data_IF_601413977701
#
_entry.id   IF_601413977701
#
_cell.length_a   1.000
_cell.length_b   1.000
_cell.length_c   1.000
_cell.angle_alpha   90.00
_cell.angle_beta   90.00
_cell.angle_gamma   90.00
#
_symmetry.space_group_name_H-M   'P 1'
#
loop_
_entity.id
_entity.type
_entity.pdbx_description
1 polymer ?
#
# COMPACT_ATOMS: atom_id res chain seq x y z
N UNK A 1 -23.96 23.93 -2.45
CA UNK A 1 -23.10 23.63 -1.32
C UNK A 1 -24.01 23.75 -0.41
N UNK A 2 -24.21 22.45 0.52
CA UNK A 2 -24.80 22.56 1.43
C UNK A 2 -23.79 22.39 2.60
N UNK A 3 -24.07 22.70 3.96
CA UNK A 3 -23.62 22.38 5.18
C UNK A 3 -22.67 20.45 5.30
N UNK A 4 -23.42 19.94 4.78
CA UNK A 4 -23.43 18.31 4.46
C UNK A 4 -21.89 18.27 3.76
N UNK A 5 -21.94 19.27 2.60
CA UNK A 5 -20.94 18.84 1.62
C UNK A 5 -19.99 19.11 1.95
N UNK A 6 -19.60 20.03 3.08
CA UNK A 6 -18.38 20.10 4.33
C UNK A 6 -17.87 19.12 4.62
N UNK A 7 -16.10 18.60 3.92
CA UNK A 7 -15.63 17.73 4.65
C UNK A 7 -14.76 18.50 5.59
N UNK A 8 -14.39 17.55 6.86
CA UNK A 8 -13.13 18.75 7.70
C UNK A 8 -12.03 17.79 7.46
N UNK A 9 -10.91 18.71 7.19
CA UNK A 9 -9.64 17.28 7.24
C UNK A 9 -9.40 17.86 8.78
N UNK A 10 -8.34 16.63 8.66
CA UNK A 10 -7.16 16.78 9.86
C UNK A 10 -6.17 17.33 9.65
N UNK A 11 -6.01 17.87 8.82
CA UNK A 11 -4.83 18.76 8.34
C UNK A 11 -4.72 20.63 9.21
N UNK A 12 -3.98 20.23 9.79
CA UNK A 12 -3.55 21.58 10.41
C UNK A 12 -2.78 22.58 10.05
N UNK A 13 -2.98 24.09 10.35
CA UNK A 13 -1.96 24.88 9.73
C UNK A 13 -0.63 24.57 10.11
N UNK A 14 0.09 23.44 11.03
CA UNK A 14 1.20 23.47 11.17
C UNK A 14 1.96 22.71 9.77
N UNK A 15 1.15 21.49 9.24
CA UNK A 15 1.28 20.95 7.91
C UNK A 15 1.48 21.68 6.74
N UNK A 16 0.79 22.97 7.06
CA UNK A 16 1.19 23.47 5.85
C UNK A 16 1.94 24.67 5.65
N UNK A 17 2.35 24.75 6.96
CA UNK A 17 3.26 25.79 7.03
C UNK A 17 4.58 25.17 7.20
N UNK A 18 5.78 25.94 6.59
CA UNK A 18 7.01 25.63 6.12
C UNK A 18 7.52 25.78 7.61
N UNK A 19 7.66 26.24 8.92
CA UNK A 19 8.48 25.90 10.21
C UNK A 19 9.90 26.56 10.24
N UNK A 20 9.75 27.27 9.41
CA UNK A 20 11.52 28.33 9.07
C UNK A 20 12.20 27.49 7.95
N UNK A 21 11.59 26.44 7.64
CA UNK A 21 12.42 25.84 6.44
C UNK A 21 12.70 26.85 5.11
N UNK A 22 13.66 26.69 4.37
CA UNK A 22 13.95 27.41 3.04
C UNK A 22 13.19 27.21 2.19
N UNK A 23 12.66 25.63 2.55
CA UNK A 23 11.59 24.46 1.12
C UNK A 23 11.11 23.84 2.10
N UNK A 24 9.61 23.03 1.24
CA UNK A 24 8.82 22.28 1.99
C UNK A 24 9.70 20.85 1.53
N UNK A 25 10.55 21.14 0.39
CA UNK A 25 11.03 19.60 0.44
C UNK A 25 11.85 19.34 1.58
N UNK A 26 13.30 20.22 2.20
CA UNK A 26 13.51 19.92 3.02
C UNK A 26 13.16 19.82 4.34
N UNK A 27 11.90 20.53 4.78
CA UNK A 27 10.68 20.10 5.80
C UNK A 27 10.34 18.82 5.72
N UNK A 28 10.28 18.62 4.75
CA UNK A 28 9.45 16.81 4.66
C UNK A 28 10.73 15.88 5.06
N UNK A 29 11.99 16.02 4.20
CA UNK A 29 13.00 15.25 4.45
C UNK A 29 13.22 15.03 5.77
N UNK A 30 13.53 16.29 6.18
CA UNK A 30 13.75 16.84 7.99
C UNK A 30 12.76 15.70 8.96
N UNK A 31 11.61 16.06 8.35
CA UNK A 31 10.77 15.04 9.10
C UNK A 31 10.35 13.40 8.88
N UNK A 32 10.94 13.01 7.63
CA UNK A 32 10.79 11.63 7.22
C UNK A 32 11.14 10.91 8.29
N UNK A 33 12.48 10.72 9.55
CA UNK A 33 12.48 10.03 10.28
C UNK A 33 10.99 9.32 11.52
N UNK A 34 11.06 10.85 11.77
CA UNK A 34 9.69 11.08 13.18
C UNK A 34 8.47 10.32 12.07
N UNK A 35 8.12 10.56 10.80
CA UNK A 35 6.74 10.02 10.21
C UNK A 35 6.65 8.51 10.28
N UNK A 36 8.30 8.02 9.81
CA UNK A 36 8.64 6.62 10.17
C UNK A 36 7.95 6.24 11.24
N UNK A 37 8.63 6.51 12.47
CA UNK A 37 8.66 6.21 14.02
C UNK A 37 7.19 6.20 14.19
N UNK A 38 6.30 7.27 14.01
CA UNK A 38 5.28 7.49 14.31
C UNK A 38 4.25 6.76 13.85
N UNK A 39 4.40 5.87 12.34
CA UNK A 39 3.88 5.29 11.42
C UNK A 39 4.06 3.75 12.18
N UNK A 40 4.68 3.05 12.84
CA UNK A 40 5.23 2.43 13.53
C UNK A 40 5.19 1.88 15.01
N UNK A 41 4.75 3.09 15.76
CA UNK A 41 4.63 3.19 17.08
C UNK A 41 3.27 2.26 17.72
N UNK A 42 2.31 1.71 16.94
CA UNK A 42 1.33 1.49 17.34
C UNK A 42 1.51 -0.29 16.97
N UNK A 43 2.00 -0.26 15.66
CA UNK A 43 2.49 -1.54 14.76
C UNK A 43 3.51 -2.33 15.33
N UNK A 44 4.08 -2.38 16.20
CA UNK A 44 5.32 -3.06 16.74
C UNK A 44 4.65 -4.25 17.89
N UNK A 45 5.47 -5.24 17.96
CA UNK A 45 4.91 -6.35 18.71
C UNK A 45 6.43 -6.54 19.06
N UNK A 46 6.43 -6.92 20.13
CA UNK A 46 7.97 -7.86 21.02
C UNK A 46 7.78 -9.49 20.72
N UNK A 47 8.43 -10.00 19.71
CA UNK A 47 8.03 -11.63 20.06
C UNK A 47 9.17 -11.59 20.57
N UNK A 48 8.96 -12.96 21.78
CA UNK A 48 9.83 -13.77 22.71
C UNK A 48 9.82 -15.25 21.80
N UNK A 49 10.94 -15.30 21.83
CA UNK A 49 10.87 -17.03 20.91
C UNK A 49 12.14 -17.42 21.77
N UNK A 50 12.54 -19.14 21.64
CA UNK A 50 13.13 -19.77 22.45
C UNK A 50 15.20 -18.71 22.30
N UNK A 51 14.84 -18.25 23.40
CA UNK A 51 16.55 -17.10 23.53
C UNK A 51 16.48 -16.16 23.09
N UNK A 52 15.69 -14.98 22.12
CA UNK A 52 15.88 -14.15 21.26
C UNK A 52 14.30 -13.42 21.60
N UNK A 53 14.77 -12.34 21.34
CA UNK A 53 13.79 -11.10 21.04
C UNK A 53 13.71 -10.60 19.73
N UNK A 54 12.96 -10.32 19.63
CA UNK A 54 12.70 -9.63 18.19
C UNK A 54 11.73 -8.14 18.10
N UNK A 55 11.61 -7.56 17.55
CA UNK A 55 10.52 -6.24 17.34
C UNK A 55 10.18 -7.33 15.85
N UNK A 56 9.17 -7.67 15.56
CA UNK A 56 7.92 -7.55 14.67
C UNK A 56 6.68 -6.61 14.34
N UNK A 57 6.29 -6.38 13.21
CA UNK A 57 5.29 -5.37 12.59
C UNK A 57 4.08 -6.49 12.72
N UNK A 58 3.01 -5.72 13.55
CA UNK A 58 2.03 -6.68 13.91
C UNK A 58 0.99 -6.10 12.86
N UNK A 59 0.10 -6.67 12.12
CA UNK A 59 -0.79 -6.19 11.22
C UNK A 59 -2.82 -6.57 11.95
N UNK A 60 -3.45 -6.37 12.12
CA UNK A 60 -4.69 -6.12 12.27
C UNK A 60 -5.37 -6.97 11.20
N UNK A 61 -6.49 -7.96 11.47
CA UNK A 61 -7.77 -8.08 10.61
C UNK A 61 -8.38 -7.04 10.12
N UNK A 62 -8.17 -5.91 10.22
CA UNK A 62 -8.56 -4.67 9.37
C UNK A 62 -7.80 -4.39 8.29
N UNK A 63 -6.41 -4.60 8.30
CA UNK A 63 -5.66 -4.30 7.42
C UNK A 63 -5.05 -5.55 6.63
N UNK A 64 -4.78 -6.80 7.44
CA UNK A 64 -4.96 -7.87 6.51
C UNK A 64 -6.09 -8.90 6.86
N UNK A 65 -7.09 -8.86 6.04
CA UNK A 65 -8.41 -9.79 6.21
C UNK A 65 -8.22 -11.59 5.77
N UNK A 66 -9.00 -11.92 6.92
CA UNK A 66 -9.06 -13.70 7.09
C UNK A 66 -8.77 -14.17 6.10
N UNK A 67 -9.46 -13.99 4.79
CA UNK A 67 -9.58 -14.13 3.42
C UNK A 67 -7.99 -13.80 2.78
N UNK A 68 -7.54 -12.79 2.99
CA UNK A 68 -5.67 -13.01 2.64
C UNK A 68 -4.94 -13.46 3.14
N UNK A 69 -5.06 -13.68 4.98
CA UNK A 69 -4.05 -14.54 5.70
C UNK A 69 -4.63 -15.68 4.72
N UNK A 70 -5.32 -16.24 4.90
CA UNK A 70 -5.84 -17.53 4.73
C UNK A 70 -5.30 -17.91 3.27
N UNK A 71 -5.01 -16.94 2.42
CA UNK A 71 -4.64 -17.60 0.91
C UNK A 71 -2.67 -17.11 0.71
N UNK A 72 -2.55 -16.02 1.60
CA UNK A 72 -0.93 -16.35 1.83
C UNK A 72 -0.63 -17.27 2.85
N UNK A 73 -0.99 -18.24 3.60
CA UNK A 73 -0.51 -18.82 4.57
C UNK A 73 -0.49 -20.50 4.35
N UNK A 74 -1.59 -20.37 2.64
CA UNK A 74 -1.99 -21.72 2.24
C UNK A 74 -0.92 -21.47 0.91
N UNK A 75 0.08 -20.46 0.10
CA UNK A 75 0.78 -19.98 -0.76
C UNK A 75 -0.13 -20.24 -1.90
N UNK A 76 -1.33 -19.45 -1.56
CA UNK A 76 -2.38 -19.38 -2.87
C UNK A 76 -2.59 -18.08 -3.65
N UNK A 77 -1.84 -17.04 -3.00
CA UNK A 77 -1.03 -16.10 -3.80
C UNK A 77 0.41 -16.25 -4.79
N UNK A 78 -0.09 -16.32 -5.99
CA UNK A 78 1.11 -16.32 -6.83
C UNK A 78 1.50 -14.99 -7.29
N UNK A 79 0.62 -13.96 -7.14
CA UNK A 79 1.56 -12.56 -8.05
C UNK A 79 1.12 -11.81 -6.74
N UNK A 80 2.29 -10.57 -6.87
CA UNK A 80 1.95 -9.30 -6.22
C UNK A 80 2.13 -7.79 -7.09
N UNK A 81 1.28 -7.33 -7.32
CA UNK A 81 1.52 -6.36 -7.73
C UNK A 81 1.07 -4.93 -7.01
N UNK A 82 2.64 -4.32 -6.99
CA UNK A 82 2.20 -3.07 -6.28
C UNK A 82 2.33 -1.66 -7.24
N UNK A 83 1.52 -1.08 -6.95
CA UNK A 83 0.45 0.33 -8.04
C UNK A 83 0.64 0.94 -7.71
N UNK A 84 0.98 1.84 -8.36
CA UNK A 84 0.43 4.00 -7.68
C UNK A 84 0.81 4.27 -8.95
N UNK A 85 0.52 5.65 -9.35
CA UNK A 85 0.95 6.93 -10.37
C UNK A 85 1.45 7.75 -9.87
N UNK A 86 2.59 8.31 -10.70
CA UNK A 86 3.53 9.61 -10.38
C UNK A 86 4.59 8.74 -9.16
N UNK A 87 4.88 10.46 -8.31
CA UNK A 87 5.52 9.30 -7.15
C UNK A 87 4.97 8.18 -6.63
N UNK A 88 3.74 7.73 -6.66
CA UNK A 88 3.52 6.78 -5.57
C UNK A 88 3.86 5.49 -6.34
N UNK A 89 3.92 5.67 -7.97
CA UNK A 89 4.73 4.71 -8.40
C UNK A 89 6.28 4.35 -8.58
N UNK A 90 6.64 5.41 -7.98
CA UNK A 90 8.38 4.90 -7.35
C UNK A 90 8.08 4.18 -6.08
N UNK A 91 7.47 4.65 -5.49
CA UNK A 91 7.40 4.01 -4.02
C UNK A 91 6.41 2.64 -4.35
N UNK A 92 5.96 2.07 -5.70
CA UNK A 92 5.32 1.21 -5.60
C UNK A 92 6.65 0.17 -6.10
N UNK A 93 7.51 0.70 -6.71
CA UNK A 93 8.75 0.05 -7.08
C UNK A 93 9.79 -0.15 -6.44
N UNK A 94 10.09 0.70 -5.05
CA UNK A 94 10.99 0.60 -4.22
C UNK A 94 10.34 -0.65 -2.97
N UNK A 95 9.03 -0.89 -2.96
CA UNK A 95 7.90 -2.05 -2.09
C UNK A 95 8.63 -3.39 -3.09
N UNK A 96 8.50 -3.35 -4.02
CA UNK A 96 8.59 -4.57 -4.91
C UNK A 96 9.89 -4.80 -4.69
N UNK A 97 11.01 -4.16 -4.76
CA UNK A 97 12.13 -4.67 -4.71
C UNK A 97 12.55 -5.23 -3.34
N UNK A 98 12.02 -4.43 -2.33
CA UNK A 98 12.49 -4.93 -0.82
C UNK A 98 11.10 -6.23 -0.22
N UNK A 99 10.00 -6.48 -0.96
CA UNK A 99 9.22 -7.51 -1.25
C UNK A 99 10.38 -8.88 -1.44
N UNK A 100 10.62 -8.40 -3.14
CA UNK A 100 11.12 -9.43 -3.88
C UNK A 100 12.39 -10.25 -2.82
N UNK A 101 13.37 -8.97 -2.47
CA UNK A 101 14.16 -8.85 -1.40
C UNK A 101 14.15 -10.78 0.09
N UNK A 102 13.10 -10.24 0.43
CA UNK A 102 12.51 -10.92 2.06
C UNK A 102 11.69 -11.99 1.58
N UNK A 103 10.87 -12.09 0.82
CA UNK A 103 10.14 -13.07 0.53
C UNK A 103 11.04 -14.44 -0.56
N UNK A 104 11.71 -14.47 -0.88
CA UNK A 104 12.83 -14.91 -1.64
C UNK A 104 12.03 -16.24 -2.27
N UNK A 105 10.96 -15.87 -2.78
CA UNK A 105 10.34 -16.89 -3.68
C UNK A 105 9.89 -17.32 -4.69
N UNK A 106 10.77 -18.17 -5.75
CA UNK A 106 11.09 -18.01 -7.21
C UNK A 106 9.79 -18.46 -7.65
N UNK A 107 8.74 -19.15 -6.90
CA UNK A 107 7.28 -19.36 -7.63
C UNK A 107 6.73 -17.97 -7.54
N UNK A 108 7.10 -17.04 -6.28
CA UNK A 108 5.76 -15.98 -6.24
C UNK A 108 6.57 -14.25 -7.39
N UNK A 109 5.48 -14.17 -8.00
CA UNK A 109 5.73 -13.30 -9.16
C UNK A 109 5.75 -11.55 -8.72
N UNK A 110 6.78 -10.83 -8.06
CA UNK A 110 6.34 -9.78 -7.26
C UNK A 110 6.91 -8.63 -8.87
N UNK A 111 6.01 -7.54 -8.71
CA UNK A 111 6.10 -6.14 -9.41
C UNK A 111 5.42 -5.49 -9.15
N UNK A 112 6.21 -4.07 -9.79
CA UNK A 112 5.73 -3.00 -9.85
C UNK A 112 5.06 -2.27 -11.17
N UNK A 113 3.89 -1.58 -10.95
CA UNK A 113 3.51 -1.05 -12.25
C UNK A 113 2.53 0.03 -11.91
N UNK A 114 2.44 1.12 -13.18
CA UNK A 114 1.52 2.29 -12.47
C UNK A 114 0.50 1.86 -12.59
N UNK A 115 -0.33 2.55 -12.15
CA UNK A 115 -1.74 1.78 -12.09
C UNK A 115 -2.59 1.94 -13.41
N UNK A 116 -2.39 3.35 -14.35
CA UNK A 116 -2.62 3.23 -15.35
C UNK A 116 -2.51 1.96 -16.47
N UNK A 117 -0.91 1.61 -16.07
CA UNK A 117 -0.63 0.50 -17.34
C UNK A 117 -0.94 -0.53 -16.71
N UNK A 118 -1.17 -1.12 -15.47
CA UNK A 118 -1.76 -2.39 -14.63
C UNK A 118 -3.36 -2.47 -15.50
N UNK A 119 -4.10 -1.42 -15.45
CA UNK A 119 -5.42 -1.21 -15.85
C UNK A 119 -6.11 -1.04 -17.10
N UNK A 120 -4.95 -0.31 -18.11
CA UNK A 120 -5.30 0.00 -19.23
C UNK A 120 -4.56 -1.40 -20.20
N UNK A 121 -3.85 -2.21 -19.93
CA UNK A 121 -3.37 -3.42 -20.75
C UNK A 121 -3.20 -4.69 -19.64
N UNK A 122 -2.55 -5.12 -18.66
CA UNK A 122 -3.23 -6.36 -18.25
C UNK A 122 -4.39 -6.75 -18.00
N UNK A 123 -5.51 -6.25 -16.97
CA UNK A 123 -6.39 -6.53 -16.56
C UNK A 123 -7.47 -6.04 -17.86
N UNK A 124 -7.43 -5.51 -19.04
CA UNK A 124 -8.20 -5.82 -20.41
C UNK A 124 -7.93 -7.29 -20.58
N UNK A 125 -6.83 -7.60 -20.52
CA UNK A 125 -6.91 -8.72 -21.46
C UNK A 125 -7.47 -10.30 -20.28
N UNK A 126 -7.34 -10.11 -19.07
CA UNK A 126 -8.24 -10.80 -17.95
C UNK A 126 -9.44 -10.85 -18.21
N UNK A 127 -10.29 -11.72 -18.60
CA UNK A 127 -11.14 -12.16 -18.35
C UNK A 127 -11.85 -13.30 -17.72
N UNK A 128 -12.45 -13.16 -16.76
CA UNK A 128 -13.28 -14.17 -15.77
C UNK A 128 -13.37 -13.26 -14.33
N UNK A 129 -14.44 -13.70 -13.54
CA UNK A 129 -14.53 -13.19 -12.11
C UNK A 129 -13.10 -13.79 -10.70
N UNK A 130 -12.81 -14.73 -11.60
CA UNK A 130 -11.47 -15.58 -10.72
C UNK A 130 -10.37 -15.59 -11.42
N UNK A 131 -10.34 -14.48 -12.48
CA UNK A 131 -9.24 -14.62 -13.32
C UNK A 131 -7.90 -14.26 -12.40
N UNK A 132 -7.75 -13.85 -11.42
CA UNK A 132 -7.22 -13.13 -10.65
C UNK A 132 -7.01 -13.20 -9.31
N UNK A 133 -7.82 -14.57 -9.00
CA UNK A 133 -7.63 -15.07 -7.51
C UNK A 133 -6.65 -15.29 -6.74
N UNK A 134 -5.74 -15.59 -7.82
CA UNK A 134 -4.44 -15.75 -7.36
C UNK A 134 -3.19 -14.76 -6.92
N UNK A 135 -4.13 -13.11 -7.08
CA UNK A 135 -3.31 -12.23 -7.16
C UNK A 135 -3.08 -11.48 -6.21
N UNK A 136 -2.60 -10.73 -5.32
CA UNK A 136 -2.65 -9.65 -4.64
C UNK A 136 -1.89 -8.24 -5.46
N UNK A 137 -3.30 -7.39 -5.27
CA UNK A 137 -2.64 -5.90 -5.72
C UNK A 137 -2.68 -4.91 -4.64
N UNK A 138 -1.13 -4.13 -4.44
CA UNK A 138 -0.93 -3.46 -3.42
C UNK A 138 -1.27 -1.94 -3.62
N UNK A 139 -2.38 -1.37 -3.55
CA UNK A 139 -2.33 0.02 -3.87
C UNK A 139 -1.84 0.97 -3.22
N UNK A 140 -0.88 1.96 -3.27
CA UNK A 140 -0.04 2.92 -3.00
C UNK A 140 -0.20 4.73 -3.27
N UNK A 141 -0.88 5.11 -2.63
CA UNK A 141 -1.82 6.49 -2.95
C UNK A 141 -1.42 7.30 -1.92
N UNK A 142 -0.85 8.99 -1.81
CA UNK A 142 -0.83 9.58 -1.03
C UNK A 142 -2.21 10.21 -0.74
N UNK A 143 -3.40 10.64 -1.54
CA UNK A 143 -4.39 11.37 -1.30
C UNK A 143 -5.22 9.93 -0.78
N UNK A 144 -5.09 9.03 -1.72
CA UNK A 144 -6.53 7.63 -1.78
C UNK A 144 -7.53 8.09 -2.54
N UNK A 145 -7.42 8.81 -3.87
CA UNK A 145 -8.34 9.73 -4.43
C UNK A 145 -8.05 9.79 -5.61
N UNK A 146 -6.77 9.04 -6.24
CA UNK A 146 -5.73 8.95 -7.85
C UNK A 146 -6.91 8.24 -8.33
N UNK A 147 -7.97 8.72 -9.29
CA UNK A 147 -8.51 8.05 -10.13
C UNK A 147 -8.15 6.88 -10.71
N UNK A 148 -6.91 6.58 -11.15
CA UNK A 148 -6.26 5.87 -12.69
C UNK A 148 -6.26 4.78 -11.11
N UNK A 149 -5.61 5.07 -9.61
CA UNK A 149 -5.35 4.12 -8.57
C UNK A 149 -6.63 3.43 -7.95
N UNK A 150 -7.84 4.11 -8.13
CA UNK A 150 -9.00 3.33 -7.98
C UNK A 150 -9.64 2.59 -8.34
N UNK A 151 -9.84 3.31 -9.92
CA UNK A 151 -9.65 2.04 -10.96
C UNK A 151 -9.35 0.50 -11.07
N UNK A 152 -7.77 0.89 -11.28
CA UNK A 152 -7.30 -0.30 -11.17
C UNK A 152 -7.43 -1.28 -9.82
N UNK A 153 -7.98 -0.75 -8.91
CA UNK A 153 -8.37 -1.54 -7.74
C UNK A 153 -9.74 -1.93 -7.93
N UNK A 154 -10.34 -1.51 -8.23
CA UNK A 154 -11.86 -2.01 -8.70
C UNK A 154 -11.67 -3.31 -9.72
N UNK A 155 -11.38 -3.08 -10.69
CA UNK A 155 -11.05 -3.54 -12.17
C UNK A 155 -10.29 -5.21 -11.08
N UNK A 156 -9.46 -5.24 -10.22
CA UNK A 156 -8.77 -5.93 -9.66
C UNK A 156 -9.56 -6.91 -8.74
N UNK A 157 -9.95 -6.20 -7.83
CA UNK A 157 -11.26 -7.02 -7.12
C UNK A 157 -12.19 -7.20 -8.02
N UNK A 158 -12.92 -7.03 -9.20
CA UNK A 158 -14.21 -7.32 -9.54
C UNK A 158 -13.71 -8.90 -10.19
N UNK A 159 -12.20 -9.10 -10.41
CA UNK A 159 -11.81 -10.34 -10.86
C UNK A 159 -11.08 -11.58 -10.28
N UNK A 160 -11.33 -10.77 -8.89
CA UNK A 160 -11.24 -11.76 -7.64
C UNK A 160 -9.99 -11.21 -7.42
N UNK A 161 -9.26 -10.56 -7.36
CA UNK A 161 -8.15 -10.32 -6.36
C UNK A 161 -7.97 -10.41 -5.06
N UNK A 162 -7.12 -10.22 -4.08
CA UNK A 162 -7.22 -9.49 -3.50
C UNK A 162 -6.19 -8.14 -2.99
N UNK A 163 -7.03 -7.66 -2.73
CA UNK A 163 -6.26 -6.41 -2.59
C UNK A 163 -5.89 -5.53 -1.01
N UNK A 164 -5.01 -4.49 -1.24
CA UNK A 164 -4.33 -4.18 0.06
C UNK A 164 -3.88 -2.65 -0.38
N UNK A 165 -4.06 -1.24 0.44
CA UNK A 165 -3.72 -0.29 -0.33
C UNK A 165 -2.86 0.64 1.10
N UNK A 166 -2.17 1.10 1.04
CA UNK A 166 -1.13 1.98 1.57
C UNK A 166 -1.23 3.37 1.17
N UNK A 167 -2.07 4.10 1.84
CA UNK A 167 -2.54 5.72 1.81
C UNK A 167 -1.84 6.37 3.34
N UNK A 168 -1.39 7.79 2.49
CA UNK A 168 -1.14 8.76 3.45
C UNK A 168 -2.10 9.47 4.10
N UNK A 169 -3.11 9.35 4.07
CA UNK A 169 -4.49 10.77 3.87
C UNK A 169 -5.50 9.31 4.52
N UNK A 170 -6.38 9.68 5.57
CA UNK A 170 -7.43 8.77 5.96
C UNK A 170 -8.79 9.67 5.57
#
# INVERSE_FOLDING_TARGET
>A
ITEADVKRTALTSRDINRQGYPHYFLKEISEAPRSVEKTLESRWAIQRGAGSEHRAVTLDQRVVPPRLERALRENRVRRIYFVGQGTAGVAAQACANVAKHYLDDPALQVSAMKASELSGFVLQDTDGRQALADTLVVAISQSGTTTDTNRTVDMARERGAHTLAIVNRR
#
